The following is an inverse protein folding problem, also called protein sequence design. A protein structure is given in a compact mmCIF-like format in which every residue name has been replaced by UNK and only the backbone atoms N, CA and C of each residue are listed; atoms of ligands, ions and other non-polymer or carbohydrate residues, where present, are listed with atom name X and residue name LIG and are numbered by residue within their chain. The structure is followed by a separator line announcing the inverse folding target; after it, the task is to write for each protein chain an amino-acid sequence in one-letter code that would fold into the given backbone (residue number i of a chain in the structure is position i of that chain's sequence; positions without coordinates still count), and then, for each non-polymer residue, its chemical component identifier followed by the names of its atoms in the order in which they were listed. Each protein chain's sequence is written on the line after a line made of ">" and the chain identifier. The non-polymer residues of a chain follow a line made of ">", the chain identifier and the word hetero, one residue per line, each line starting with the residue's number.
data_IF_686721761295
#
_entry.id   IF_686721761295
#
_cell.length_a   1.000
_cell.length_b   1.000
_cell.length_c   1.000
_cell.angle_alpha   90.00
_cell.angle_beta   90.00
_cell.angle_gamma   90.00
#
_symmetry.space_group_name_H-M   'P 1'
#
loop_
_entity.id
_entity.type
_entity.pdbx_description
1 polymer ?
#
# COMPACT_ATOMS: atom_id res chain seq x y z
N UNK A 1 6.23 -19.70 -5.99
CA UNK A 1 5.31 -17.83 -5.87
C UNK A 1 5.72 -17.81 -4.26
N UNK A 2 5.65 -16.93 -3.29
CA UNK A 2 5.79 -16.85 -2.43
C UNK A 2 3.65 -16.54 -1.40
N UNK A 3 3.43 -17.69 -1.17
CA UNK A 3 1.99 -17.91 -0.33
C UNK A 3 2.18 -16.45 0.60
N UNK A 4 0.53 -16.04 0.90
CA UNK A 4 0.15 -14.90 1.28
C UNK A 4 -0.73 -15.57 2.30
N UNK A 5 -0.16 -14.88 3.50
CA UNK A 5 -1.10 -15.32 4.63
C UNK A 5 -2.87 -14.98 4.68
N UNK A 6 -2.97 -13.95 4.24
CA UNK A 6 -4.35 -13.36 4.25
C UNK A 6 -5.31 -14.24 3.25
N UNK A 7 -4.40 -15.16 2.12
CA UNK A 7 -5.33 -15.90 1.11
C UNK A 7 -6.62 -16.72 1.50
N UNK A 8 -6.08 -17.32 2.41
CA UNK A 8 -7.54 -17.64 3.50
C UNK A 8 -8.79 -17.21 4.01
N UNK A 9 -8.56 -15.85 3.98
CA UNK A 9 -9.46 -15.07 4.53
C UNK A 9 -9.57 -14.24 3.60
N UNK A 10 -9.46 -14.07 2.22
CA UNK A 10 -10.24 -13.46 0.99
C UNK A 10 -11.21 -14.62 0.27
N UNK A 11 -10.72 -15.70 0.69
CA UNK A 11 -11.52 -17.07 0.08
C UNK A 11 -12.73 -16.51 0.90
N UNK A 12 -12.56 -16.56 1.97
CA UNK A 12 -13.42 -16.95 3.45
C UNK A 12 -14.66 -15.56 2.88
N UNK A 13 -14.03 -14.70 3.01
CA UNK A 13 -15.02 -13.25 2.58
C UNK A 13 -15.69 -13.10 1.44
N UNK A 14 -14.97 -13.36 0.66
CA UNK A 14 -15.74 -13.89 -0.50
C UNK A 14 -16.60 -14.99 -0.40
N UNK A 15 -17.43 -15.82 0.08
CA UNK A 15 -18.00 -16.47 0.42
C UNK A 15 -19.67 -16.16 1.60
N UNK A 16 -19.29 -15.01 1.92
CA UNK A 16 -19.65 -13.96 2.99
C UNK A 16 -20.13 -12.65 2.39
N UNK A 17 -19.58 -12.05 1.76
CA UNK A 17 -20.23 -10.74 1.16
C UNK A 17 -19.92 -10.94 -0.63
N UNK A 18 -20.98 -9.93 -0.82
CA UNK A 18 -21.35 -10.22 -2.49
C UNK A 18 -19.40 -9.39 -3.19
N UNK A 19 -19.26 -8.40 -2.85
CA UNK A 19 -17.75 -7.77 -2.58
C UNK A 19 -16.97 -8.22 -1.99
N UNK A 20 -15.61 -7.82 -2.57
CA UNK A 20 -14.16 -8.45 -1.87
C UNK A 20 -13.20 -6.85 -1.87
N UNK A 21 -13.11 -6.03 -1.79
CA UNK A 21 -12.17 -5.43 -2.08
C UNK A 21 -10.21 -5.37 -1.49
N UNK A 22 -9.95 -5.46 -2.18
CA UNK A 22 -7.88 -5.46 -1.88
C UNK A 22 -7.58 -3.98 -2.39
N UNK A 23 -6.94 -3.53 -1.12
CA UNK A 23 -6.53 -2.42 -1.48
C UNK A 23 -4.77 -2.57 -0.90
N UNK A 24 -4.40 -1.89 -0.91
CA UNK A 24 -2.73 -1.47 -0.69
C UNK A 24 -1.38 -1.25 -1.76
N UNK A 25 -0.56 -0.82 -1.28
CA UNK A 25 0.16 -0.34 -1.83
C UNK A 25 0.57 -1.07 -3.51
N UNK A 26 1.19 -0.04 -4.52
CA UNK A 26 1.65 -0.61 -5.41
C UNK A 26 3.08 -1.71 -5.47
N UNK A 27 2.33 -2.43 -6.49
CA UNK A 27 3.73 -3.76 -6.57
C UNK A 27 3.58 -4.81 -4.60
N UNK A 28 2.78 -4.39 -4.24
CA UNK A 28 2.12 -5.45 -3.32
C UNK A 28 1.75 -7.04 -3.38
N UNK A 29 1.53 -7.38 -4.68
CA UNK A 29 1.35 -8.17 -5.14
C UNK A 29 -0.48 -8.55 -5.06
N UNK A 30 -1.00 -7.73 -5.22
CA UNK A 30 -2.79 -7.63 -4.67
C UNK A 30 -3.25 -8.30 -6.41
N UNK A 31 -2.94 -8.43 -7.70
CA UNK A 31 -3.24 -9.09 -8.60
C UNK A 31 -2.75 -10.35 -8.97
N UNK A 32 -1.54 -10.37 -8.35
CA UNK A 32 -1.29 -12.01 -8.44
C UNK A 32 -1.92 -12.69 -7.27
N UNK A 33 -2.51 -12.16 -6.34
CA UNK A 33 -2.99 -13.07 -4.77
C UNK A 33 -4.34 -13.38 -5.79
N UNK A 34 -5.19 -12.09 -5.98
CA UNK A 34 -6.48 -12.36 -6.51
C UNK A 34 -6.73 -13.37 -7.85
N UNK A 35 -6.12 -13.08 -8.92
CA UNK A 35 -5.99 -14.71 -9.71
C UNK A 35 -5.45 -16.07 -9.52
N UNK A 36 -4.96 -15.78 -8.47
CA UNK A 36 -4.59 -17.33 -8.31
C UNK A 36 -5.23 -17.92 -7.07
N UNK A 37 -5.97 -17.05 -6.33
CA UNK A 37 -7.28 -17.62 -5.22
C UNK A 37 -8.31 -17.61 -5.84
N UNK A 38 -8.89 -17.10 -6.95
CA UNK A 38 -9.62 -17.22 -8.09
C UNK A 38 -9.84 -17.42 -9.53
N UNK A 39 -9.07 -18.29 -9.74
CA UNK A 39 -8.75 -19.06 -11.46
C UNK A 39 -9.77 -18.95 -11.83
N UNK A 40 -10.75 -19.25 -11.73
CA UNK A 40 -12.29 -19.57 -12.42
C UNK A 40 -12.76 -17.96 -12.52
N UNK A 41 -12.49 -17.13 -12.00
CA UNK A 41 -13.39 -16.01 -12.23
C UNK A 41 -12.81 -15.10 -13.65
N UNK A 42 -13.76 -14.61 -14.37
CA UNK A 42 -13.40 -13.57 -15.00
C UNK A 42 -12.46 -12.73 -14.58
N UNK A 43 -11.54 -11.76 -15.56
CA UNK A 43 -11.05 -10.88 -14.91
C UNK A 43 -10.31 -9.52 -15.96
N UNK A 44 -10.64 -8.53 -15.54
CA UNK A 44 -10.51 -7.27 -16.09
C UNK A 44 -10.11 -6.48 -15.45
N UNK A 45 -8.38 -5.65 -16.15
CA UNK A 45 -7.67 -4.74 -15.87
C UNK A 45 -8.51 -3.56 -16.34
N UNK A 46 -8.07 -2.30 -15.48
CA UNK A 46 -8.92 -0.90 -15.89
C UNK A 46 -7.38 0.33 -16.03
N UNK A 47 -6.25 -0.09 -16.05
CA UNK A 47 -4.93 0.33 -16.45
C UNK A 47 -5.20 0.02 -18.20
N UNK A 48 -5.90 -0.79 -18.67
CA UNK A 48 -5.86 -0.96 -20.13
C UNK A 48 -7.16 -0.07 -20.56
N UNK A 49 -6.21 1.12 -21.83
CA UNK A 49 -7.81 1.98 -22.29
C UNK A 49 -8.73 1.43 -22.92
N UNK A 50 -8.52 0.62 -23.42
CA UNK A 50 -10.09 0.40 -24.27
C UNK A 50 -11.19 -0.26 -22.96
N UNK A 51 -10.40 -1.16 -22.05
CA UNK A 51 -11.36 -1.93 -20.79
C UNK A 51 -11.97 -0.47 -19.87
N UNK A 52 -11.04 0.79 -20.00
CA UNK A 52 -11.31 1.44 -19.16
C UNK A 52 -12.20 2.66 -19.89
N UNK A 53 -12.44 2.94 -21.24
CA UNK A 53 -13.31 3.53 -21.96
C UNK A 53 -15.18 2.87 -22.38
N UNK A 54 -14.70 1.94 -22.67
CA UNK A 54 -15.56 0.77 -22.37
C UNK A 54 -16.53 0.81 -20.54
N UNK A 55 -15.84 0.68 -19.75
CA UNK A 55 -16.11 0.75 -18.23
C UNK A 55 -17.06 2.21 -18.17
N UNK A 56 -16.49 3.36 -18.66
CA UNK A 56 -16.80 4.43 -18.73
C UNK A 56 -17.63 5.12 -19.39
N UNK A 57 -17.74 4.86 -20.60
CA UNK A 57 -19.27 5.15 -21.77
C UNK A 57 -20.46 4.34 -21.41
N UNK A 58 -19.96 3.12 -21.41
CA UNK A 58 -20.80 1.79 -21.57
C UNK A 58 -20.97 0.40 -20.63
N UNK A 59 -21.27 1.42 -19.28
CA UNK A 59 -20.93 -0.10 -17.60
C UNK A 59 -21.78 -0.79 -17.97
N UNK A 60 -22.95 -0.84 -18.89
CA UNK A 60 -23.87 -2.34 -19.41
C UNK A 60 -23.14 -3.22 -20.08
N UNK A 61 -22.78 -2.39 -21.35
CA UNK A 61 -21.71 -3.13 -22.27
C UNK A 61 -20.99 -4.05 -21.79
N UNK A 62 -19.93 -2.71 -20.98
CA UNK A 62 -18.74 -3.95 -19.81
C UNK A 62 -19.26 -5.00 -18.81
N UNK A 63 -20.63 -4.72 -18.24
CA UNK A 63 -20.63 -5.96 -17.46
C UNK A 63 -21.35 -7.43 -18.47
N UNK A 64 -22.09 -7.24 -19.50
CA UNK A 64 -22.24 -7.86 -20.24
C UNK A 64 -21.19 -8.55 -21.23
N UNK A 65 -19.64 -7.95 -21.45
CA UNK A 65 -18.91 -8.76 -21.95
C UNK A 65 -18.12 -9.28 -20.74
N UNK A 66 -18.00 -8.81 -19.52
CA UNK A 66 -17.46 -9.37 -18.30
C UNK A 66 -18.20 -9.87 -17.61
N UNK A 67 -18.65 -11.00 -17.24
CA UNK A 67 -19.46 -11.66 -16.45
C UNK A 67 -19.37 -11.51 -15.62
N UNK A 68 -20.30 -11.85 -13.86
CA UNK A 68 -19.78 -12.25 -13.02
C UNK A 68 -19.74 -14.07 -12.96
N UNK A 69 -18.66 -14.69 -12.21
CA UNK A 69 -18.07 -13.80 -11.12
C UNK A 69 -16.99 -13.30 -11.79
N UNK A 70 -16.39 -11.92 -11.26
CA UNK A 70 -15.54 -11.10 -12.00
C UNK A 70 -14.61 -10.49 -10.84
N UNK A 71 -13.12 -10.43 -11.68
CA UNK A 71 -12.24 -9.86 -10.93
C UNK A 71 -12.04 -8.40 -11.92
N UNK A 72 -12.45 -7.17 -10.71
CA UNK A 72 -12.02 -5.56 -11.55
C UNK A 72 -10.86 -5.44 -11.11
N UNK A 73 -9.73 -5.05 -11.68
CA UNK A 73 -8.41 -4.56 -11.36
C UNK A 73 -8.09 -3.32 -11.82
N UNK A 74 -7.29 -2.80 -10.33
CA UNK A 74 -6.91 -1.31 -10.80
C UNK A 74 -8.96 -0.21 -10.89
N UNK A 75 -9.71 -0.76 -9.60
CA UNK A 75 -10.94 0.05 -9.86
C UNK A 75 -10.75 1.49 -9.85
N UNK A 76 -10.21 2.10 -9.10
CA UNK A 76 -9.81 3.84 -8.88
C UNK A 76 -9.57 4.43 -10.41
N UNK A 77 -9.37 3.53 -11.25
CA UNK A 77 -9.03 3.94 -12.72
C UNK A 77 -10.89 4.46 -13.29
N UNK A 78 -11.50 3.93 -12.79
CA UNK A 78 -13.54 4.23 -12.87
C UNK A 78 -14.27 3.90 -11.87
N UNK A 79 -14.32 5.08 -10.50
CA UNK A 79 -14.59 4.99 -9.50
C UNK A 79 -16.25 4.87 -9.73
N UNK A 80 -16.63 5.38 -10.70
CA UNK A 80 -18.32 5.75 -11.46
C UNK A 80 -18.46 4.02 -11.24
N UNK A 81 -17.96 3.01 -11.63
CA UNK A 81 -18.41 1.39 -12.00
C UNK A 81 -18.97 0.80 -10.26
N UNK A 82 -17.76 1.58 -9.32
CA UNK A 82 -18.47 1.14 -7.74
C UNK A 82 -20.43 1.63 -8.05
N UNK A 83 -21.29 2.78 -8.11
CA UNK A 83 -22.52 2.70 -8.09
C UNK A 83 -22.70 1.69 -8.88
N UNK A 84 -22.45 1.38 -10.53
CA UNK A 84 -23.31 0.16 -11.17
C UNK A 84 -22.90 -1.01 -10.13
N UNK A 85 -22.01 -1.51 -9.45
CA UNK A 85 -21.72 -2.31 -8.83
C UNK A 85 -22.75 -2.70 -7.78
N UNK A 86 -22.73 -1.23 -7.11
CA UNK A 86 -24.28 -1.48 -5.65
C UNK A 86 -25.53 -1.59 -6.45
N UNK A 87 -26.17 -0.87 -7.52
CA UNK A 87 -27.26 -1.34 -8.21
C UNK A 87 -27.66 -2.95 -8.27
N UNK A 88 -26.22 -3.78 -9.16
CA UNK A 88 -26.76 -5.13 -9.17
C UNK A 88 -26.40 -5.50 -8.11
N UNK A 89 -25.22 -5.58 -7.01
CA UNK A 89 -25.79 -6.36 -5.81
C UNK A 89 -26.66 -6.38 -4.81
N UNK A 90 -27.61 -4.92 -5.05
CA UNK A 90 -28.76 -4.57 -4.82
C UNK A 90 -29.76 -5.53 -5.01
N UNK A 91 -29.83 -6.01 -6.25
CA UNK A 91 -31.06 -6.43 -7.55
C UNK A 91 -31.02 -7.82 -6.95
N UNK A 92 -29.95 -8.10 -6.33
CA UNK A 92 -29.51 -10.16 -5.93
C UNK A 92 -29.26 -10.12 -5.09
N UNK A 93 -29.60 -9.58 -3.51
CA UNK A 93 -28.69 -9.82 -2.08
C UNK A 93 -28.54 -10.90 -1.87
N UNK A 94 -29.19 -12.36 -2.19
CA UNK A 94 -28.32 -13.45 -1.90
C UNK A 94 -27.34 -14.00 -2.16
N UNK A 95 -26.61 -13.57 -3.08
CA UNK A 95 -25.43 -13.78 -4.10
C UNK A 95 -24.15 -13.26 -3.31
N UNK A 96 -22.99 -13.86 -3.11
CA UNK A 96 -21.84 -13.73 -2.52
C UNK A 96 -20.85 -13.87 -3.60
N UNK A 97 -19.53 -13.25 -3.47
CA UNK A 97 -18.79 -13.42 -4.22
C UNK A 97 -18.43 -13.03 -5.78
N UNK A 98 -19.46 -12.51 -5.86
CA UNK A 98 -19.57 -11.40 -7.23
C UNK A 98 -18.62 -11.38 -8.10
N UNK A 99 -18.05 -10.22 -6.91
CA UNK A 99 -17.26 -8.97 -7.46
C UNK A 99 -16.00 -8.91 -6.63
N UNK A 100 -14.62 -9.49 -7.13
CA UNK A 100 -13.22 -9.07 -6.59
C UNK A 100 -12.89 -7.51 -7.13
N UNK A 101 -12.73 -6.51 -6.27
CA UNK A 101 -11.61 -5.13 -6.35
C UNK A 101 -10.51 -4.98 -5.95
N UNK A 102 -9.49 -4.73 -6.76
CA UNK A 102 -8.28 -4.33 -6.01
C UNK A 102 -7.80 -3.22 -6.54
N UNK A 103 -7.48 -2.34 -5.72
CA UNK A 103 -6.89 -0.90 -6.48
C UNK A 103 -5.84 -0.35 -5.03
N UNK A 104 -4.75 0.44 -5.99
CA UNK A 104 -4.14 1.51 -5.05
C UNK A 104 -4.72 1.80 -4.09
N UNK A 105 -4.52 2.06 -2.79
CA UNK A 105 -5.35 2.84 -1.28
C UNK A 105 -5.01 4.56 -2.14
N UNK A 106 -6.00 4.85 -2.73
CA UNK A 106 -6.09 6.60 -2.75
C UNK A 106 -7.14 6.87 -2.43
N UNK A 107 -7.51 7.97 -1.44
CA UNK A 107 -8.73 8.76 -0.78
C UNK A 107 -9.81 8.50 -1.97
N UNK A 108 -9.64 8.95 -3.32
CA UNK A 108 -10.76 8.61 -4.15
C UNK A 108 -11.46 7.22 -4.33
N UNK A 109 -10.86 6.34 -4.31
CA UNK A 109 -11.43 4.88 -4.03
C UNK A 109 -11.67 4.39 -2.81
N UNK A 110 -11.58 5.29 -1.68
CA UNK A 110 -11.63 4.75 -0.12
C UNK A 110 -13.11 5.67 -0.35
N UNK A 111 -13.10 6.83 -0.90
CA UNK A 111 -14.26 7.47 -0.82
C UNK A 111 -16.05 7.27 -1.64
N UNK A 112 -15.52 6.14 -2.77
CA UNK A 112 -16.32 5.86 -3.33
C UNK A 112 -16.72 4.04 -2.74
N UNK A 113 -15.82 3.63 -2.15
CA UNK A 113 -16.31 2.76 -1.32
C UNK A 113 -17.03 2.88 -0.47
N UNK A 114 -17.19 4.15 0.55
CA UNK A 114 -17.38 4.67 1.61
C UNK A 114 -19.19 5.03 1.17
N UNK A 115 -19.23 5.57 -0.22
CA UNK A 115 -20.64 6.03 -0.78
C UNK A 115 -21.25 4.84 -0.74
N UNK A 116 -20.63 4.03 -2.02
CA UNK A 116 -21.63 3.16 -2.48
C UNK A 116 -21.96 1.74 -2.35
N UNK A 117 -20.51 0.77 -1.32
CA UNK A 117 -20.26 0.09 -1.35
C UNK A 117 -20.55 -0.79 0.48
N UNK A 118 -20.61 0.84 1.57
CA UNK A 118 -20.97 0.58 2.81
C UNK A 118 -22.11 -0.34 2.32
N UNK A 119 -21.56 -1.80 3.91
CA UNK A 119 -21.84 -3.29 3.59
C UNK A 119 -22.39 -3.68 2.89
N UNK A 120 -21.96 -3.70 1.53
CA UNK A 120 -21.83 -4.61 0.70
C UNK A 120 -20.45 -5.18 0.24
N UNK A 121 -19.44 -4.77 0.40
CA UNK A 121 -18.06 -4.78 0.83
C UNK A 121 -17.06 -5.10 1.99
N UNK A 122 -16.33 -5.96 2.04
CA UNK A 122 -15.76 -6.35 2.97
C UNK A 122 -14.03 -5.81 2.51
N UNK A 123 -13.12 -4.97 2.67
CA UNK A 123 -11.96 -4.20 2.72
C UNK A 123 -10.82 -4.73 3.26
N UNK A 124 -10.05 -5.92 2.55
CA UNK A 124 -8.39 -6.51 2.89
C UNK A 124 -7.68 -5.82 3.01
N UNK A 125 -6.64 -4.91 3.35
CA UNK A 125 -5.35 -4.36 3.07
C UNK A 125 -3.94 -5.20 2.65
N UNK A 126 -3.96 -5.63 1.38
CA UNK A 126 -2.80 -6.08 1.31
C UNK A 126 -1.21 -5.50 1.20
N UNK A 127 -0.49 -5.69 2.24
CA UNK A 127 0.58 -4.93 2.79
C UNK A 127 1.95 -5.84 1.94
N UNK A 128 3.21 -5.02 1.52
CA UNK A 128 4.43 -6.22 1.35
C UNK A 128 4.35 -7.60 2.14
N UNK A 129 5.53 -8.31 1.66
CA UNK A 129 5.75 -9.48 2.60
C UNK A 129 6.07 -9.13 3.82
N UNK A 130 5.39 -10.11 4.44
CA UNK A 130 5.75 -10.70 6.39
C UNK A 130 6.99 -11.27 6.44
N UNK A 131 7.46 -11.26 7.56
CA UNK A 131 8.84 -11.99 7.80
C UNK A 131 8.26 -13.23 7.92
N UNK A 132 7.11 -13.91 8.04
CA UNK A 132 6.33 -15.05 8.54
C UNK A 132 6.26 -15.58 6.94
N UNK A 133 5.46 -14.86 6.35
CA UNK A 133 5.76 -15.03 4.46
C UNK A 133 6.79 -15.81 4.15
N UNK A 134 7.93 -15.06 4.37
CA UNK A 134 9.26 -15.24 3.98
C UNK A 134 9.95 -16.50 4.65
N UNK A 135 9.74 -16.85 5.35
CA UNK A 135 10.12 -17.48 6.54
C UNK A 135 9.65 -19.13 6.57
N UNK A 136 8.66 -18.65 6.26
CA UNK A 136 7.68 -20.37 5.24
C UNK A 136 8.38 -20.78 4.04
N UNK A 137 8.36 -19.99 3.83
CA UNK A 137 9.04 -20.65 2.31
C UNK A 137 10.79 -20.39 2.68
N UNK A 138 11.15 -20.76 3.36
CA UNK A 138 12.78 -20.61 3.57
C UNK A 138 13.58 -19.78 2.88
N UNK A 139 13.30 -18.99 2.77
CA UNK A 139 13.93 -17.49 1.94
C UNK A 139 14.59 -17.03 3.24
N UNK A 140 13.87 -16.16 4.26
CA UNK A 140 15.15 -15.73 5.86
C UNK A 140 16.31 -16.81 5.93
N UNK A 141 16.51 -17.49 5.65
CA UNK A 141 17.48 -18.64 5.70
C UNK A 141 19.04 -18.15 5.49
N UNK A 142 20.04 -17.39 5.83
CA UNK A 142 21.57 -17.04 5.47
C UNK A 142 20.90 -15.36 5.07
N UNK A 143 19.68 -15.21 5.31
CA UNK A 143 19.59 -13.51 5.10
C UNK A 143 20.37 -12.55 6.26
N UNK A 144 21.35 -11.49 6.22
CA UNK A 144 21.51 -10.81 7.12
C UNK A 144 20.52 -9.78 7.33
N UNK A 145 21.08 -9.29 8.69
CA UNK A 145 19.55 -7.80 9.20
C UNK A 145 20.55 -6.90 7.92
N UNK A 146 21.28 -6.63 7.85
CA UNK A 146 21.61 -5.70 6.87
C UNK A 146 21.19 -6.03 5.34
N UNK A 147 21.29 -7.15 4.92
CA UNK A 147 20.75 -7.51 3.76
C UNK A 147 19.19 -6.90 3.65
N UNK A 148 18.38 -7.55 4.81
CA UNK A 148 16.92 -7.20 4.73
C UNK A 148 17.12 -5.52 5.18
N UNK A 149 17.33 -4.54 5.21
CA UNK A 149 17.51 -3.01 5.08
C UNK A 149 17.51 -2.62 3.83
N UNK A 150 18.24 -3.56 2.90
CA UNK A 150 18.84 -2.61 1.32
C UNK A 150 17.62 -3.48 0.84
N UNK A 151 17.37 -4.75 0.99
CA UNK A 151 16.67 -5.54 -0.34
C UNK A 151 15.01 -5.03 0.66
N UNK A 152 14.67 -4.64 1.50
CA UNK A 152 13.01 -4.47 2.05
C UNK A 152 11.95 -5.83 1.61
N UNK A 153 10.47 -5.80 1.66
CA UNK A 153 9.75 -6.84 1.30
C UNK A 153 9.25 -6.46 0.22
N UNK A 154 9.79 -6.02 -0.83
CA UNK A 154 8.63 -5.90 -1.60
C UNK A 154 8.55 -7.40 -2.71
N UNK A 155 7.38 -7.78 -2.87
CA UNK A 155 7.28 -9.38 -3.76
C UNK A 155 8.35 -9.77 -4.82
N UNK A 156 8.47 -8.62 -5.82
CA UNK A 156 9.11 -8.48 -6.82
C UNK A 156 10.92 -8.72 -6.86
N UNK A 157 11.03 -8.50 -5.56
CA UNK A 157 12.89 -8.38 -5.28
C UNK A 157 13.31 -9.62 -4.72
N UNK A 158 12.05 -10.80 -4.20
CA UNK A 158 12.18 -12.12 -4.14
C UNK A 158 11.91 -13.38 -5.05
N UNK A 159 11.88 -12.49 -6.84
CA UNK A 159 11.90 -13.64 -7.57
C UNK A 159 12.96 -14.11 -8.10
N UNK A 160 12.90 -15.25 -8.71
CA UNK A 160 13.95 -14.98 -9.23
C UNK A 160 14.68 -14.84 -10.83
N UNK A 161 15.75 -14.12 -10.34
CA UNK A 161 16.45 -13.29 -11.52
C UNK A 161 16.07 -11.99 -10.95
N UNK A 162 15.47 -11.62 -9.86
CA UNK A 162 14.69 -9.91 -10.04
C UNK A 162 15.87 -9.10 -9.93
N UNK A 163 16.03 -8.29 -10.12
CA UNK A 163 16.33 -6.87 -10.28
C UNK A 163 17.38 -7.07 -8.83
N UNK A 164 18.07 -5.77 -8.63
CA UNK A 164 19.23 -5.42 -7.46
C UNK A 164 18.31 -4.30 -7.15
N UNK A 165 17.80 -4.45 -5.90
CA UNK A 165 17.27 -3.56 -4.97
C UNK A 165 17.56 -2.33 -5.14
N UNK A 166 18.34 -1.63 -5.32
CA UNK A 166 18.54 -0.39 -6.11
C UNK A 166 18.02 0.27 -6.90
N UNK A 167 18.47 -0.75 -8.01
CA UNK A 167 17.99 -0.24 -9.34
C UNK A 167 16.23 -0.37 -8.81
N UNK A 168 15.95 -1.19 -8.47
CA UNK A 168 14.50 -1.68 -8.15
C UNK A 168 13.25 -0.33 -7.36
N UNK A 169 14.04 0.49 -6.72
CA UNK A 169 13.66 1.59 -5.87
C UNK A 169 14.04 2.46 -6.74
N UNK A 170 14.91 2.88 -7.33
CA UNK A 170 15.18 3.98 -8.31
C UNK A 170 13.98 3.78 -9.06
N UNK A 171 13.25 2.70 -10.03
CA UNK A 171 12.77 2.40 -10.93
C UNK A 171 11.23 2.65 -10.52
N UNK A 172 10.94 2.39 -8.90
CA UNK A 172 9.60 2.76 -8.08
C UNK A 172 9.42 4.33 -7.69
N UNK A 173 10.44 4.64 -7.58
CA UNK A 173 10.79 6.04 -7.13
C UNK A 173 10.08 6.92 -8.42
N UNK A 174 10.62 6.62 -9.25
CA UNK A 174 10.52 7.57 -10.60
C UNK A 174 9.14 7.18 -11.50
N UNK A 175 8.62 5.92 -11.03
CA UNK A 175 7.30 5.52 -11.75
C UNK A 175 5.88 5.69 -11.31
N UNK A 176 6.38 5.24 -9.83
CA UNK A 176 4.69 5.09 -8.84
C UNK A 176 4.72 6.50 -8.26
N UNK A 177 6.00 7.10 -7.38
CA UNK A 177 6.18 7.96 -6.60
C UNK A 177 6.24 9.44 -7.49
N UNK A 178 6.73 10.11 -8.27
CA UNK A 178 6.87 10.56 -9.09
C UNK A 178 5.37 10.90 -10.27
N UNK A 179 5.19 10.02 -10.60
CA UNK A 179 3.59 9.81 -11.56
C UNK A 179 2.64 10.05 -10.51
N UNK A 180 1.85 8.64 -10.13
CA UNK A 180 1.06 8.64 -9.11
C UNK A 180 0.51 9.59 -8.12
N UNK A 181 1.38 9.84 -7.23
CA UNK A 181 1.74 10.97 -5.77
C UNK A 181 1.85 12.52 -6.53
N UNK A 182 2.35 12.55 -7.80
CA UNK A 182 2.33 14.13 -8.35
C UNK A 182 1.12 13.82 -8.72
N UNK A 183 -0.22 13.28 -9.21
CA UNK A 183 -1.22 13.32 -9.64
C UNK A 183 -2.27 13.51 -8.54
N UNK A 184 -2.16 12.83 -7.86
CA UNK A 184 -3.10 13.19 -6.35
C UNK A 184 -2.66 14.23 -5.42
N UNK A 185 -1.17 15.01 -5.12
CA UNK A 185 -1.10 15.88 -4.68
C UNK A 185 -1.11 17.18 -5.35
N UNK A 186 -1.55 17.23 -6.68
CA UNK A 186 -1.36 18.31 -7.46
C UNK A 186 0.56 18.95 -7.36
N UNK A 187 1.52 18.14 -7.57
CA UNK A 187 2.74 18.73 -6.70
C UNK A 187 3.31 19.63 -7.95
N UNK A 188 3.36 20.81 -7.34
CA UNK A 188 4.41 21.82 -9.16
C UNK A 188 5.15 21.60 -8.54
N UNK A 189 6.10 21.14 -7.76
CA UNK A 189 7.77 21.07 -7.90
C UNK A 189 8.24 19.51 -7.13
N UNK A 190 8.20 18.98 -7.98
CA UNK A 190 8.50 17.41 -7.66
C UNK A 190 9.66 17.55 -6.65
N UNK A 191 11.02 18.13 -7.50
CA UNK A 191 12.19 18.33 -6.71
C UNK A 191 12.19 18.77 -5.26
N UNK A 192 10.91 19.13 -4.84
CA UNK A 192 10.71 19.52 -3.43
C UNK A 192 10.08 18.47 -2.51
N UNK A 193 9.37 17.69 -3.58
CA UNK A 193 8.63 16.62 -3.15
C UNK A 193 9.56 15.58 -2.74
N UNK A 194 10.42 15.12 -4.00
CA UNK A 194 12.05 13.97 -3.81
C UNK A 194 12.45 14.62 -2.15
N UNK A 195 13.06 16.20 -1.93
CA UNK A 195 14.05 16.38 -1.19
C UNK A 195 13.27 16.36 0.32
N UNK A 196 11.82 16.58 0.13
CA UNK A 196 10.94 15.41 1.60
C UNK A 196 11.14 14.35 2.25
N UNK A 197 10.75 13.69 0.62
CA UNK A 197 11.09 12.11 0.77
C UNK A 197 12.22 11.70 1.59
N UNK A 198 13.26 12.67 1.02
CA UNK A 198 15.09 12.28 1.28
C UNK A 198 15.30 12.50 3.15
N UNK A 199 14.58 13.81 2.98
CA UNK A 199 14.64 14.59 4.81
C UNK A 199 14.15 13.48 5.21
N UNK A 200 12.90 13.22 5.04
CA UNK A 200 11.85 12.07 6.09
C UNK A 200 11.73 11.06 6.36
N UNK A 201 13.05 10.22 5.24
CA UNK A 201 14.01 8.99 5.63
C UNK A 201 15.09 9.52 6.64
N UNK A 202 16.15 10.40 6.32
CA UNK A 202 16.94 10.80 7.70
C UNK A 202 16.15 10.78 8.94
N UNK A 203 14.95 11.37 8.58
CA UNK A 203 14.29 11.08 10.31
C UNK A 203 13.04 9.97 10.93
N UNK A 204 13.38 8.92 10.06
CA UNK A 204 13.22 7.47 10.22
C UNK A 204 13.20 7.47 12.05
N UNK A 205 11.93 6.85 12.24
CA UNK A 205 11.93 6.25 14.03
C UNK A 205 12.07 7.59 14.70
N UNK A 206 12.01 8.90 14.47
CA UNK A 206 11.92 10.19 14.92
C UNK A 206 10.45 11.27 15.14
N UNK A 207 10.45 11.73 15.82
CA UNK A 207 9.07 12.59 15.92
C UNK A 207 9.33 14.34 14.85
N UNK A 208 7.97 14.25 13.87
CA UNK A 208 8.66 15.07 13.03
C UNK A 208 8.39 16.68 13.25
N UNK A 209 8.80 17.68 13.32
CA UNK A 209 8.73 18.67 13.90
C UNK A 209 8.28 19.81 12.10
N UNK A 210 7.09 19.79 12.46
CA UNK A 210 6.59 20.11 10.36
C UNK A 210 7.47 21.74 10.42
N UNK A 211 7.11 22.61 11.16
CA UNK A 211 7.86 23.92 11.08
C UNK A 211 9.43 23.91 10.73
N UNK A 212 10.18 23.03 11.19
CA UNK A 212 11.92 22.99 10.96
C UNK A 212 11.85 22.36 9.82
N UNK A 213 11.46 21.24 9.21
CA UNK A 213 11.20 20.44 8.03
C UNK A 213 11.05 21.49 6.81
N UNK A 214 9.89 22.38 7.13
CA UNK A 214 9.37 23.55 5.93
C UNK A 214 9.97 24.04 5.50
N UNK A 215 10.96 25.01 6.42
CA UNK A 215 12.05 25.67 6.24
C UNK A 215 13.74 25.03 5.47
N UNK A 216 13.39 24.40 5.99
CA UNK A 216 14.65 23.07 4.80
C UNK A 216 14.11 22.44 3.32
N UNK A 217 12.77 22.30 3.28
CA UNK A 217 11.94 21.67 2.13
C UNK A 217 12.00 22.85 1.31
N UNK A 218 11.65 24.17 1.53
CA UNK A 218 10.97 25.64 1.07
C UNK A 218 9.06 25.88 0.72
N UNK A 219 8.69 24.64 1.68
CA UNK A 219 7.08 25.18 1.36
C UNK A 219 6.41 25.33 2.66
N UNK A 220 5.13 25.58 2.93
CA UNK A 220 4.36 25.43 3.89
C UNK A 220 4.46 24.36 4.48
N UNK A 221 4.29 24.33 6.20
CA UNK A 221 4.22 23.60 6.80
C UNK A 221 2.72 22.42 7.01
N UNK A 222 1.37 23.40 6.20
CA UNK A 222 0.73 22.80 6.08
C UNK A 222 0.40 21.80 4.61
N UNK A 223 1.33 21.88 3.66
CA UNK A 223 1.70 21.14 2.47
C UNK A 223 2.53 20.32 2.78
N UNK A 224 3.51 20.16 3.77
CA UNK A 224 3.88 18.57 4.64
C UNK A 224 3.05 18.32 4.97
N UNK A 225 1.87 18.44 5.62
CA UNK A 225 1.19 17.70 6.36
C UNK A 225 0.27 16.91 5.38
N UNK A 226 -0.34 17.69 4.19
CA UNK A 226 -1.12 17.29 2.83
C UNK A 226 -0.17 16.03 2.88
N UNK A 227 1.24 16.27 2.37
CA UNK A 227 2.07 15.49 1.73
C UNK A 227 2.25 13.99 2.41
N UNK A 228 2.13 14.26 3.65
CA UNK A 228 2.41 13.43 5.15
C UNK A 228 1.00 12.35 5.27
N UNK A 229 0.07 13.16 4.93
CA UNK A 229 -1.61 12.26 5.01
C UNK A 229 -1.61 11.51 3.72
N UNK A 230 -0.97 11.98 2.55
CA UNK A 230 -0.87 11.23 1.32
C UNK A 230 0.10 10.26 1.31
N UNK A 231 1.47 10.26 2.12
CA UNK A 231 2.02 8.99 2.17
C UNK A 231 1.81 8.31 2.87
N UNK A 232 1.25 8.51 3.57
CA UNK A 232 0.29 7.30 4.58
C UNK A 232 -0.83 7.02 4.05
N UNK A 233 -1.31 7.52 3.35
CA UNK A 233 -2.81 6.55 3.00
C UNK A 233 -2.17 5.82 1.12
N UNK A 234 -1.30 5.61 0.99
CA UNK A 234 -0.60 5.24 0.31
C UNK A 234 0.60 4.31 0.83
N UNK A 235 0.22 4.25 1.98
CA UNK A 235 1.61 2.93 2.80
C UNK A 235 2.88 3.56 2.30
N UNK A 236 3.33 4.56 1.92
CA UNK A 236 4.54 4.48 1.76
C UNK A 236 5.27 4.63 3.75
N UNK A 237 4.47 5.34 4.10
CA UNK A 237 4.82 5.85 5.79
C UNK A 237 3.98 5.22 6.44
N UNK A 238 4.42 5.02 7.48
CA UNK A 238 3.23 4.97 9.51
C UNK A 238 3.32 5.71 10.18
N UNK A 239 2.48 6.51 10.35
CA UNK A 239 2.51 7.52 11.74
C UNK A 239 2.61 6.94 12.80
N UNK A 240 3.32 6.37 13.96
CA UNK A 240 2.96 5.99 15.01
C UNK A 240 2.99 7.08 16.35
N UNK A 241 1.53 6.84 16.60
CA UNK A 241 1.10 7.56 17.66
C UNK A 241 1.71 7.54 19.19
N UNK A 242 2.04 8.35 20.10
CA UNK A 242 2.18 8.16 21.05
C UNK A 242 1.49 7.36 22.18
N UNK A 243 1.74 6.36 22.93
CA UNK A 243 1.09 6.45 24.16
C UNK A 243 1.12 6.82 25.16
N UNK A 244 -0.58 7.27 25.66
CA UNK A 244 -0.61 8.51 26.79
C UNK A 244 -2.66 7.42 27.59
N UNK A 245 -2.15 7.40 28.97
CA UNK A 245 -3.41 7.05 29.20
C UNK A 245 -4.41 7.69 28.90
N UNK A 246 -4.18 9.44 28.87
CA UNK A 246 -5.41 10.13 28.43
C UNK A 246 -5.53 10.32 27.17
N UNK A 247 -6.39 10.26 26.32
CA UNK A 247 -7.00 10.23 24.84
C UNK A 247 -6.58 11.30 24.15
N UNK A 248 -6.90 12.67 24.96
CA UNK A 248 -6.51 13.73 24.15
C UNK A 248 -5.18 14.17 23.80
N UNK A 249 -4.09 13.59 24.71
CA UNK A 249 -3.24 13.76 25.25
C UNK A 249 -2.40 12.66 23.35
N UNK A 250 -3.17 11.72 23.33
CA UNK A 250 -2.58 10.91 22.02
C UNK A 250 -3.16 11.24 20.97
N UNK A 251 -3.96 12.41 20.83
CA UNK A 251 -4.31 13.12 19.92
C UNK A 251 -3.53 14.67 19.16
N UNK A 252 -3.22 15.12 20.64
CA UNK A 252 -2.39 16.58 20.34
C UNK A 252 -0.60 15.81 20.24
N UNK A 253 -0.04 15.23 20.46
CA UNK A 253 1.05 14.73 20.14
C UNK A 253 2.07 14.45 19.00
N UNK A 254 2.90 14.87 18.58
CA UNK A 254 3.41 14.51 16.88
C UNK A 254 3.65 13.02 17.10
N UNK A 255 3.47 11.81 16.32
CA UNK A 255 3.89 10.83 15.99
C UNK A 255 5.20 10.41 15.84
N UNK A 256 5.71 9.57 15.92
CA UNK A 256 7.20 9.10 15.06
C UNK A 256 6.54 8.57 13.54
N UNK A 257 7.24 8.64 12.62
CA UNK A 257 7.69 8.28 11.29
C UNK A 257 8.46 7.15 11.26
N UNK A 258 7.84 6.38 10.51
CA UNK A 258 8.45 5.23 10.38
C UNK A 258 8.15 4.96 7.90
N UNK A 259 8.72 4.22 7.64
CA UNK A 259 8.65 3.94 6.20
C UNK A 259 8.39 2.60 6.45
N UNK A 260 7.45 2.29 5.47
CA UNK A 260 6.03 0.79 5.75
C UNK A 260 6.84 0.01 4.92
N UNK A 261 8.20 0.62 4.11
CA UNK A 261 9.18 -0.68 3.07
C UNK A 261 10.03 0.14 3.31
N UNK A 262 10.86 -0.79 4.30
CA UNK A 262 12.72 -0.35 4.43
C UNK A 262 13.64 0.07 3.87
N UNK A 263 13.36 -0.84 2.65
CA UNK A 263 14.71 -0.81 1.21
C UNK A 263 14.07 0.41 0.94
N UNK A 264 12.98 0.95 0.64
CA UNK A 264 12.86 2.16 -0.14
C UNK A 264 13.35 3.73 0.90
N UNK A 265 13.43 3.42 2.81
CA UNK A 265 14.40 4.44 3.30
C UNK A 265 16.12 4.49 3.14
N UNK A 266 15.91 2.90 3.36
CA UNK A 266 18.05 2.99 2.77
C UNK A 266 17.84 3.42 1.29
N UNK A 267 17.20 3.25 0.29
CA UNK A 267 17.54 3.64 -0.94
C UNK A 267 17.50 5.24 -0.85
N UNK A 268 16.77 6.14 -0.31
CA UNK A 268 16.66 7.26 -0.28
C UNK A 268 17.64 7.94 0.64
N UNK A 269 18.77 7.15 1.96
CA UNK A 269 19.46 7.66 2.48
C UNK A 269 21.00 7.43 1.88
N UNK A 270 20.42 7.14 0.53
CA UNK A 270 21.83 6.53 -0.28
C UNK A 270 22.60 5.24 0.28
N UNK A 271 21.88 4.19 0.97
CA UNK A 271 22.76 3.02 1.63
C UNK A 271 22.37 2.13 0.36
N UNK A 272 23.58 1.51 -0.26
CA UNK A 272 23.62 0.86 -1.76
C UNK A 272 24.03 -0.49 -1.36
N UNK A 273 25.12 -0.58 -0.16
CA UNK A 273 25.78 -2.03 0.16
C UNK A 273 25.34 -2.24 1.66
N UNK A 274 25.40 -3.18 1.96
CA UNK A 274 25.34 -4.20 3.27
C UNK A 274 26.87 -3.46 4.21
N UNK A 275 27.81 -3.28 4.06
CA UNK A 275 28.25 -2.54 4.52
C UNK A 275 28.20 -1.19 4.91
N UNK A 276 27.76 -0.40 3.96
CA UNK A 276 27.17 1.06 4.42
C UNK A 276 26.04 0.66 5.19
N UNK A 277 25.38 -0.09 4.94
CA UNK A 277 24.06 -0.25 6.11
C UNK A 277 24.76 -0.68 7.36
N UNK A 278 25.82 -1.46 7.79
CA UNK A 278 26.21 -1.57 8.95
C UNK A 278 26.65 -0.27 9.66
N UNK A 279 27.75 0.08 8.91
CA UNK A 279 28.45 2.03 9.27
C UNK A 279 27.42 2.84 9.41
N UNK A 280 25.77 2.96 8.84
CA UNK A 280 25.03 3.97 9.02
C UNK A 280 25.20 4.66 10.47
N UNK A 281 25.02 5.64 10.68
CA UNK A 281 24.93 6.33 11.64
C UNK A 281 22.74 5.88 12.30
N UNK A 282 22.46 5.98 11.08
CA UNK A 282 20.65 6.10 11.17
C UNK A 282 20.38 4.16 11.28
N UNK A 283 21.07 3.54 11.34
CA UNK A 283 21.33 1.71 11.71
C UNK A 283 20.30 1.60 12.59
N UNK A 284 20.33 2.45 13.77
CA UNK A 284 19.42 2.35 15.19
C UNK A 284 17.95 2.53 14.43
N UNK A 285 17.90 3.20 13.74
CA UNK A 285 16.37 3.80 13.81
C UNK A 285 15.94 3.09 12.07
N UNK A 286 16.86 2.40 11.32
CA UNK A 286 16.06 1.75 10.46
C UNK A 286 15.90 0.51 10.70
N UNK A 287 16.36 -0.11 12.25
CA UNK A 287 15.81 -1.28 12.34
C UNK A 287 14.84 -1.11 13.18
N UNK A 288 14.67 0.43 14.38
CA UNK A 288 13.50 0.37 14.81
C UNK A 288 12.40 0.14 13.93
N UNK A 289 12.76 0.84 12.26
CA UNK A 289 10.88 1.04 11.51
C UNK A 289 10.81 -0.29 10.99
N UNK A 290 12.46 -1.14 10.73
CA UNK A 290 12.11 -2.57 10.48
C UNK A 290 11.19 -3.02 11.35
N UNK A 291 11.41 -3.42 12.05
CA UNK A 291 10.79 -3.81 13.65
C UNK A 291 9.56 -3.28 13.86
N UNK A 292 8.78 -1.82 13.61
CA UNK A 292 8.08 -1.40 13.61
C UNK A 292 6.99 -1.51 12.23
N UNK A 293 7.42 -1.85 11.32
CA UNK A 293 6.98 -1.77 10.16
C UNK A 293 6.40 -3.65 9.98
N UNK A 294 7.47 -4.40 10.45
CA UNK A 294 6.97 -5.78 10.88
C UNK A 294 5.82 -5.98 11.54
N UNK A 295 5.72 -5.56 12.70
CA UNK A 295 4.79 -5.58 13.81
C UNK A 295 3.59 -5.06 12.90
N UNK A 296 2.90 -3.86 12.29
CA UNK A 296 2.33 -3.62 11.76
C UNK A 296 1.38 -4.64 10.60
N UNK A 297 3.00 -4.94 9.56
CA UNK A 297 2.07 -6.25 8.83
C UNK A 297 1.70 -7.34 9.51
N UNK A 298 2.07 -7.72 10.52
CA UNK A 298 1.74 -8.92 11.18
C UNK A 298 0.20 -8.36 11.78
N UNK A 299 0.01 -7.13 12.34
CA UNK A 299 -1.10 -6.73 13.12
C UNK A 299 -2.18 -6.59 11.80
N UNK A 300 -2.42 -6.48 10.41
CA UNK A 300 -2.70 -5.91 9.62
C UNK A 300 -3.30 -7.55 8.79
N UNK A 301 -1.95 -8.53 8.86
CA UNK A 301 -2.41 -9.46 8.33
C UNK A 301 -3.43 -10.62 9.30
N UNK A 302 -3.10 -10.06 10.23
CA UNK A 302 -4.27 -11.42 11.53
C UNK A 302 -5.41 -10.25 11.34
N UNK A 303 -6.01 -9.33 11.34
CA UNK A 303 -7.59 -9.04 11.20
C UNK A 303 -7.78 -7.80 12.32
N UNK A 304 -6.31 -7.74 13.16
CA UNK A 304 -6.54 -6.74 13.98
C UNK A 304 -6.52 -5.21 13.63
N UNK A 305 -7.39 -4.31 14.16
CA UNK A 305 -6.60 -3.12 13.92
C UNK A 305 -5.57 -2.80 15.06
N UNK A 306 -4.47 -2.02 14.34
CA UNK A 306 -3.28 -1.93 14.38
C UNK A 306 -3.65 -0.74 15.71
N UNK A 307 -3.50 -1.34 17.12
CA UNK A 307 -3.60 -0.54 18.08
C UNK A 307 -1.56 -0.44 18.40
N UNK A 308 -0.87 -0.16 17.78
CA UNK A 308 0.44 0.31 18.03
C UNK A 308 0.39 1.46 18.48
N UNK A 309 1.46 1.70 19.33
CA UNK A 309 1.78 3.30 20.44
C UNK A 309 3.22 2.96 20.60
#
# INVERSE_FOLDING_TARGET
>A
MISRNITNELIELAKQVPVVTIIGPRQSGKTTLVKNSFPEYNYVNLEDPINRMLATEDYKGFFETFKEPLIIDEVQRVPELLSAIQVMVDEDRGKNGRFILTGSHQPVLQKGIAQSLAGRTSILTLLPLSMNELSEEGILEGLSTDKLLLQGFMPELYRKGSREPIVYYRDYLNTYIEKDLREMLEIKNLDKFLRFLTLLAGRVGQVINLSALSGEVGVSSTTLSEWLSVLEASYIIYRLKPYFSNITKRQIKSPKIYFTEIGLASYLLGIETENQANRDPLRGNLLESLLVSRVLIGIVNAKQNPKIY
#
